data_IF_632477602441
#
_entry.id   IF_632477602441
#
_cell.length_a   1.000
_cell.length_b   1.000
_cell.length_c   1.000
_cell.angle_alpha   90.00
_cell.angle_beta   90.00
_cell.angle_gamma   90.00
#
_symmetry.space_group_name_H-M   'P 1'
#
loop_
_entity.id
_entity.type
_entity.pdbx_description
1 polymer ?
#
# COMPACT_ATOMS: atom_id res chain seq x y z
N UNK A 1 8.63 1.31 -22.47
CA UNK A 1 9.71 0.34 -21.48
C UNK A 1 8.94 0.41 -20.18
N UNK A 2 8.69 -0.64 -19.78
CA UNK A 2 8.03 0.14 -18.31
C UNK A 2 9.22 0.30 -17.23
N UNK A 3 8.98 1.67 -16.24
CA UNK A 3 10.12 1.50 -15.44
C UNK A 3 10.52 0.88 -14.64
N UNK A 4 11.66 0.71 -14.09
CA UNK A 4 12.43 -0.50 -13.04
C UNK A 4 11.52 -0.52 -11.83
N UNK A 5 11.02 0.87 -11.40
CA UNK A 5 9.49 0.90 -10.40
C UNK A 5 8.38 -0.21 -10.58
N UNK A 6 8.32 0.18 -11.61
CA UNK A 6 6.74 -0.81 -12.50
C UNK A 6 6.85 -2.25 -12.30
N UNK A 7 8.48 -2.42 -12.61
CA UNK A 7 8.96 -3.78 -13.06
C UNK A 7 8.86 -4.19 -11.14
N UNK A 8 9.52 -3.82 -10.23
CA UNK A 8 9.63 -4.05 -9.15
C UNK A 8 8.28 -4.08 -8.33
N UNK A 9 7.23 -3.21 -8.62
CA UNK A 9 5.72 -3.07 -8.30
C UNK A 9 5.26 -4.30 -8.09
N UNK A 10 4.94 -4.74 -9.72
CA UNK A 10 4.85 -5.98 -10.61
C UNK A 10 5.04 -7.10 -9.59
N UNK A 11 6.19 -7.46 -9.28
CA UNK A 11 7.24 -8.32 -8.71
C UNK A 11 6.47 -8.51 -7.77
N UNK A 12 7.05 -7.59 -6.72
CA UNK A 12 6.66 -7.68 -4.97
C UNK A 12 4.92 -7.80 -4.96
N UNK A 13 4.17 -7.22 -6.08
CA UNK A 13 2.78 -7.96 -5.74
C UNK A 13 2.74 -9.30 -6.42
N UNK A 14 3.27 -9.88 -7.11
CA UNK A 14 3.38 -11.51 -7.15
C UNK A 14 3.40 -12.12 -6.29
N UNK A 15 4.37 -11.80 -5.38
CA UNK A 15 4.44 -12.48 -4.06
C UNK A 15 3.41 -12.50 -3.25
N UNK A 16 2.96 -10.95 -2.70
CA UNK A 16 1.79 -10.84 -2.25
C UNK A 16 0.84 -12.22 -2.30
N UNK A 17 0.22 -12.26 -3.93
CA UNK A 17 -0.93 -13.33 -4.02
C UNK A 17 -0.09 -14.57 -4.01
N UNK A 18 1.02 -14.98 -4.18
CA UNK A 18 1.51 -16.32 -4.09
C UNK A 18 2.05 -16.99 -2.50
N UNK A 19 1.35 -16.01 -1.61
CA UNK A 19 1.24 -16.04 -0.30
C UNK A 19 2.57 -16.02 0.35
N UNK A 20 3.52 -14.91 -0.34
CA UNK A 20 5.29 -14.96 -0.10
C UNK A 20 5.06 -13.53 0.52
N UNK A 21 4.65 -13.05 1.25
CA UNK A 21 4.66 -11.49 2.04
C UNK A 21 6.13 -10.79 2.26
N UNK A 22 6.61 -12.02 2.71
CA UNK A 22 8.20 -11.89 3.39
C UNK A 22 9.16 -10.94 2.07
N UNK A 23 9.30 -12.01 1.25
CA UNK A 23 9.59 -11.72 -0.25
C UNK A 23 9.06 -10.79 -0.76
N UNK A 24 7.86 -10.05 -0.96
CA UNK A 24 7.42 -8.68 -1.28
C UNK A 24 8.28 -7.81 -0.81
N UNK A 25 8.09 -7.76 0.71
CA UNK A 25 9.12 -6.23 1.22
C UNK A 25 10.18 -5.63 0.38
N UNK A 26 11.29 -6.52 0.07
CA UNK A 26 12.46 -6.24 -0.10
C UNK A 26 12.67 -5.42 -1.39
N UNK A 27 11.56 -6.16 -2.52
CA UNK A 27 11.32 -5.57 -3.69
C UNK A 27 10.15 -3.86 -3.72
N UNK A 28 9.74 -4.23 -3.04
CA UNK A 28 8.40 -2.67 -2.60
C UNK A 28 9.31 -1.65 -1.60
N UNK A 29 10.18 -2.16 -0.44
CA UNK A 29 11.32 -1.16 -0.17
C UNK A 29 12.23 -0.58 -0.98
N UNK A 30 13.04 -1.21 -2.23
CA UNK A 30 14.01 -0.80 -3.24
C UNK A 30 13.05 -0.05 -4.56
N UNK A 31 11.46 -0.01 -4.30
CA UNK A 31 11.04 0.37 -5.32
C UNK A 31 10.71 1.92 -4.65
N UNK A 32 10.60 1.89 -3.33
CA UNK A 32 10.14 3.25 -2.64
C UNK A 32 11.16 3.86 -2.37
N UNK A 33 12.92 3.44 -2.32
CA UNK A 33 13.91 3.99 -2.03
C UNK A 33 13.92 4.91 -3.35
N UNK A 34 13.99 4.60 -4.48
CA UNK A 34 14.29 4.85 -5.84
C UNK A 34 13.10 5.70 -6.11
N UNK A 35 12.12 6.07 -5.72
CA UNK A 35 10.94 6.47 -6.44
C UNK A 35 11.08 8.06 -5.38
N UNK A 36 11.33 8.07 -3.81
CA UNK A 36 11.33 8.88 -3.26
C UNK A 36 12.70 10.38 -3.26
N UNK A 37 13.26 9.49 -3.77
CA UNK A 37 14.81 10.26 -4.16
C UNK A 37 14.03 11.33 -5.48
N UNK A 38 13.34 11.12 -6.18
CA UNK A 38 13.27 12.06 -7.44
C UNK A 38 11.83 12.76 -7.19
N UNK A 39 11.03 11.91 -6.87
CA UNK A 39 9.49 12.37 -6.94
C UNK A 39 9.04 13.48 -5.37
N UNK A 40 9.82 13.35 -4.03
CA UNK A 40 9.43 13.88 -3.23
C UNK A 40 8.47 13.52 -2.17
N UNK A 41 8.46 13.23 -0.67
CA UNK A 41 7.51 12.41 0.07
C UNK A 41 6.65 12.46 0.52
N UNK A 42 5.65 13.02 -0.17
CA UNK A 42 4.03 13.27 -0.49
C UNK A 42 3.24 13.06 -1.67
N UNK A 43 4.17 12.72 -2.68
CA UNK A 43 4.04 12.09 -4.24
C UNK A 43 2.74 11.19 -3.81
N UNK A 44 1.80 11.38 -5.12
CA UNK A 44 0.70 10.39 -5.22
C UNK A 44 1.64 9.24 -6.25
N UNK A 45 2.53 9.57 -6.66
CA UNK A 45 3.15 7.94 -7.13
C UNK A 45 3.85 6.95 -6.23
N UNK A 46 3.57 7.61 -4.81
CA UNK A 46 4.12 6.33 -3.91
C UNK A 46 2.87 5.83 -3.10
N UNK A 47 2.07 6.61 -3.49
CA UNK A 47 0.69 5.31 -2.81
C UNK A 47 0.49 4.46 -3.13
N UNK A 48 0.75 3.46 -4.52
CA UNK A 48 0.85 2.35 -4.66
C UNK A 48 2.09 1.88 -3.48
N UNK A 49 3.05 2.24 -3.42
CA UNK A 49 4.37 1.22 -2.59
C UNK A 49 3.74 1.37 -1.61
N UNK A 50 3.67 2.58 -1.00
CA UNK A 50 3.24 2.57 0.67
C UNK A 50 2.07 1.13 0.58
N UNK A 51 0.64 0.99 0.18
CA UNK A 51 -0.30 0.15 -0.23
C UNK A 51 0.77 -1.37 -0.46
N UNK A 52 1.23 -1.66 -1.32
CA UNK A 52 1.77 -3.07 -1.33
C UNK A 52 2.56 -3.25 -0.04
N UNK A 53 3.15 -2.47 0.89
CA UNK A 53 4.69 -2.35 1.98
C UNK A 53 3.35 -2.67 2.69
N UNK A 54 2.38 -1.90 2.74
CA UNK A 54 1.50 -2.62 4.03
C UNK A 54 0.80 -4.03 3.89
N UNK A 55 0.08 -4.09 2.88
CA UNK A 55 -0.44 -5.71 2.56
C UNK A 55 0.74 -6.41 2.58
N UNK A 56 2.00 -6.43 2.33
CA UNK A 56 2.47 -7.87 2.84
C UNK A 56 3.30 -7.30 3.90
N UNK A 57 2.94 -6.27 4.62
CA UNK A 57 3.22 -5.90 6.25
C UNK A 57 2.48 -6.69 7.13
N UNK A 58 1.19 -6.71 6.47
CA UNK A 58 -0.03 -7.32 6.97
C UNK A 58 0.13 -8.78 7.22
N UNK A 59 0.39 -9.09 6.01
CA UNK A 59 0.21 -10.96 5.70
C UNK A 59 1.33 -11.48 6.28
N UNK A 60 3.08 -10.37 6.82
CA UNK A 60 4.03 -10.92 7.19
C UNK A 60 3.70 -11.23 8.62
N UNK A 61 2.38 -10.79 9.45
CA UNK A 61 2.25 -10.72 10.80
C UNK A 61 3.02 -9.64 11.43
N UNK A 62 3.38 -8.45 10.98
CA UNK A 62 3.78 -7.19 11.16
C UNK A 62 2.78 -5.59 11.45
N UNK A 63 2.08 -6.10 12.25
CA UNK A 63 0.59 -4.99 12.12
C UNK A 63 1.38 -3.44 12.65
N UNK A 64 2.26 -3.01 13.21
CA UNK A 64 3.13 -1.73 13.78
C UNK A 64 3.70 -1.16 12.23
N UNK A 65 4.32 -2.10 11.33
CA UNK A 65 4.24 -1.80 9.98
C UNK A 65 3.77 -1.69 9.10
N UNK A 66 2.85 -2.31 9.02
CA UNK A 66 1.54 -2.30 7.84
C UNK A 66 0.88 -0.46 8.75
N UNK A 67 0.66 -0.23 9.73
CA UNK A 67 -0.30 0.65 9.72
C UNK A 67 0.77 1.91 9.27
N UNK A 68 1.82 1.77 9.84
CA UNK A 68 2.70 3.12 9.34
C UNK A 68 2.56 3.28 8.23
N UNK A 69 2.66 2.28 7.07
CA UNK A 69 2.39 2.15 5.65
C UNK A 69 1.41 3.01 5.46
N UNK A 70 -0.10 2.61 5.93
CA UNK A 70 -1.17 2.95 5.80
C UNK A 70 -1.36 4.73 5.95
N UNK A 71 -1.04 5.09 7.21
CA UNK A 71 -0.65 6.31 7.93
C UNK A 71 -0.35 7.09 6.91
N UNK A 72 0.96 6.56 5.92
CA UNK A 72 1.89 7.49 4.95
C UNK A 72 0.58 7.27 3.74
N UNK A 73 0.20 6.40 3.44
CA UNK A 73 -0.85 6.16 2.14
C UNK A 73 -2.18 7.06 2.59
N UNK A 74 -2.50 7.41 3.67
CA UNK A 74 -4.05 8.05 4.31
C UNK A 74 -3.06 9.61 3.84
N UNK A 75 -1.96 9.75 4.19
CA UNK A 75 -1.56 11.35 4.38
C UNK A 75 -1.22 12.09 3.42
N UNK A 76 -0.84 11.17 2.05
CA UNK A 76 -0.42 11.15 0.77
C UNK A 76 -2.00 11.68 0.21
N UNK A 77 -2.96 10.77 0.29
CA UNK A 77 -4.16 11.40 -0.05
C UNK A 77 -4.98 12.37 0.54
N UNK A 78 -4.62 12.62 1.74
CA UNK A 78 -5.38 13.86 1.94
C UNK A 78 -4.53 14.78 1.58
N UNK A 79 -2.74 15.24 1.82
CA UNK A 79 -2.54 16.56 0.86
C UNK A 79 -2.71 16.19 -0.84
N UNK A 80 -3.24 15.64 -1.22
CA UNK A 80 -3.83 15.42 -2.69
C UNK A 80 -5.16 15.66 -3.07
N UNK A 81 -5.62 16.96 -3.41
CA UNK A 81 -7.22 17.20 -3.56
C UNK A 81 -7.58 16.79 -4.98
N UNK A 82 -6.73 16.37 -5.66
CA UNK A 82 -7.47 15.72 -7.40
C UNK A 82 -6.98 14.14 -7.28
N UNK A 83 -6.93 13.39 -6.10
CA UNK A 83 -6.69 12.15 -5.80
C UNK A 83 -7.60 11.48 -6.21
N UNK A 84 -7.69 10.56 -7.45
CA UNK A 84 -8.66 10.09 -8.36
C UNK A 84 -9.52 9.13 -7.95
N UNK A 85 -10.89 9.17 -7.66
CA UNK A 85 -11.74 7.71 -7.15
C UNK A 85 -10.77 6.30 -7.20
N UNK A 86 -10.21 6.09 -8.04
CA UNK A 86 -9.39 4.85 -8.04
C UNK A 86 -8.18 4.18 -6.63
N UNK A 87 -7.73 5.54 -6.38
CA UNK A 87 -6.64 5.54 -6.06
C UNK A 87 -7.25 5.86 -4.13
N UNK A 88 -8.25 6.15 -4.29
CA UNK A 88 -9.34 6.43 -2.46
C UNK A 88 -9.59 5.28 -2.51
N UNK A 89 -10.09 4.20 -3.56
CA UNK A 89 -10.46 3.09 -3.53
C UNK A 89 -9.65 1.87 -3.12
N UNK A 90 -8.28 1.85 -3.92
CA UNK A 90 -7.38 0.92 -3.25
C UNK A 90 -6.92 1.24 -1.90
N UNK A 91 -7.02 2.58 -1.33
CA UNK A 91 -6.54 2.86 -0.16
C UNK A 91 -7.44 2.51 1.05
N UNK A 92 -8.50 2.62 0.77
CA UNK A 92 -9.95 1.90 1.48
C UNK A 92 -9.72 0.46 1.65
N UNK A 93 -9.31 -0.54 0.17
CA UNK A 93 -8.65 -2.00 0.33
C UNK A 93 -7.71 -2.39 1.36
N UNK A 94 -6.65 -1.16 0.96
CA UNK A 94 -5.76 -1.44 2.09
C UNK A 94 -6.19 -1.39 4.01
N UNK A 95 -6.75 -0.46 4.19
CA UNK A 95 -7.35 -0.35 5.54
C UNK A 95 -8.54 -1.52 5.65
N UNK A 96 -8.96 -1.88 4.95
CA UNK A 96 -10.06 -2.90 5.32
C UNK A 96 -9.44 -4.02 5.48
N UNK A 97 -8.70 -4.26 4.57
CA UNK A 97 -8.11 -5.73 4.89
C UNK A 97 -6.76 -5.99 5.93
N UNK A 98 -6.31 -4.28 6.30
CA UNK A 98 -5.39 -4.46 7.53
C UNK A 98 -6.62 -4.61 9.05
N UNK A 99 -7.68 -3.88 9.09
CA UNK A 99 -8.74 -4.15 9.76
C UNK A 99 -9.18 -5.62 10.23
N UNK A 100 -9.47 -6.45 9.02
CA UNK A 100 -9.77 -7.52 9.24
C UNK A 100 -8.38 -8.92 10.15
N UNK A 101 -7.08 -8.28 9.41
CA UNK A 101 -6.27 -8.92 10.29
C UNK A 101 -6.00 -8.36 11.66
N UNK A 102 -6.42 -7.58 11.76
CA UNK A 102 -6.36 -6.39 13.26
C UNK A 102 -7.98 -7.44 14.47
N UNK A 103 -8.81 -8.26 13.78
CA UNK A 103 -10.11 -8.40 14.07
C UNK A 103 -11.27 -7.21 14.11
N UNK A 104 -11.25 -6.31 13.96
CA UNK A 104 -11.90 -4.90 13.90
C UNK A 104 -13.00 -5.19 12.79
N UNK A 105 -13.68 -6.12 13.05
CA UNK A 105 -14.49 -6.12 11.53
C UNK A 105 -15.90 -4.68 11.52
N UNK A 106 -16.06 -3.92 12.55
CA UNK A 106 -16.68 -2.71 12.15
C UNK A 106 -16.12 -1.88 11.36
N UNK A 107 -14.35 -1.43 11.23
CA UNK A 107 -14.35 -0.82 11.04
C UNK A 107 -13.68 -1.09 9.52
N UNK A 108 -13.22 -2.58 9.27
CA UNK A 108 -13.40 -3.34 8.20
C UNK A 108 -14.16 -3.29 7.03
N UNK A 109 -15.57 -3.88 7.04
CA UNK A 109 -16.80 -2.82 6.77
C UNK A 109 -17.34 -1.87 6.28
N UNK A 110 -16.62 -0.56 7.32
CA UNK A 110 -16.75 1.08 6.75
C UNK A 110 -16.00 0.85 5.58
N UNK A 111 -14.71 0.56 5.61
CA UNK A 111 -13.90 0.60 4.38
C UNK A 111 -13.39 -0.10 3.56
N UNK A 112 -14.22 -1.42 3.14
CA UNK A 112 -14.72 -2.50 2.20
C UNK A 112 -15.79 -1.88 1.59
N UNK A 113 -17.22 -0.81 2.31
CA UNK A 113 -17.83 -0.62 1.08
C UNK A 113 -17.27 0.88 0.48
N UNK A 114 -16.43 1.25 0.64
CA UNK A 114 -15.53 2.40 0.15
C UNK A 114 -14.66 2.07 -0.71
N UNK A 115 -14.39 0.95 -1.24
CA UNK A 115 -13.63 0.32 -1.92
C UNK A 115 -14.38 -0.19 -3.13
N UNK A 116 -15.22 0.94 -4.47
CA UNK A 116 -16.06 0.77 -5.52
C UNK A 116 -15.42 1.75 -6.71
#
# INVERSE_FOLDING_TARGET
QESLVAVALSRAQCFVWAGQPLEAIPAALQALRSSSRLLGPASLHLLPIYLLLAEASTGAGRPRQAAKYLSQAQWIVLQSPDCSAALQSKLHQGLGLFCIAEGNLDQALYHLANDV
#
